data_IF_357816442761
#
_entry.id   IF_357816442761
#
_cell.length_a   1.000
_cell.length_b   1.000
_cell.length_c   1.000
_cell.angle_alpha   90.00
_cell.angle_beta   90.00
_cell.angle_gamma   90.00
#
_symmetry.space_group_name_H-M   'P 1'
#
loop_
_entity.id
_entity.type
_entity.pdbx_description
1 polymer ?
#
# COMPACT_ATOMS: atom_id res chain seq x y z
N UNK A 1 -25.55 -11.00 2.53
CA UNK A 1 -24.49 -11.39 1.96
C UNK A 1 -23.04 -10.33 1.77
N UNK A 2 -23.56 -9.26 1.35
CA UNK A 2 -22.25 -8.57 0.97
C UNK A 2 -21.31 -7.87 2.18
N UNK A 3 -22.00 -8.18 3.32
CA UNK A 3 -21.42 -7.72 4.44
C UNK A 3 -20.22 -8.07 5.19
N UNK A 4 -20.75 -9.76 5.22
CA UNK A 4 -19.90 -11.37 5.77
C UNK A 4 -18.62 -11.18 4.35
N UNK A 5 -18.84 -11.06 3.07
CA UNK A 5 -17.63 -11.06 2.38
C UNK A 5 -16.26 -10.31 2.65
N UNK A 6 -17.24 -8.84 2.47
CA UNK A 6 -15.78 -8.02 2.70
C UNK A 6 -15.38 -7.91 4.04
N UNK A 7 -15.52 -8.23 5.20
CA UNK A 7 -15.03 -8.98 6.04
C UNK A 7 -14.03 -9.26 6.12
N UNK A 8 -14.45 -10.42 5.22
CA UNK A 8 -13.29 -12.00 4.79
C UNK A 8 -12.19 -11.13 4.28
N UNK A 9 -12.72 -10.28 3.30
CA UNK A 9 -12.02 -9.75 1.85
C UNK A 9 -10.90 -8.84 2.82
N UNK A 10 -11.19 -8.11 4.06
CA UNK A 10 -10.25 -7.25 5.06
C UNK A 10 -9.50 -8.11 5.72
N UNK A 11 -9.93 -9.18 6.62
CA UNK A 11 -9.01 -10.00 7.12
C UNK A 11 -8.15 -10.82 6.34
N UNK A 12 -8.68 -11.28 4.86
CA UNK A 12 -7.58 -11.96 4.18
C UNK A 12 -6.38 -10.77 4.13
N UNK A 13 -6.89 -9.83 3.47
CA UNK A 13 -6.16 -8.70 3.26
C UNK A 13 -5.18 -8.20 4.33
N UNK A 14 -5.50 -8.21 5.24
CA UNK A 14 -4.62 -7.81 6.39
C UNK A 14 -3.89 -9.13 6.53
N UNK A 15 -4.21 -10.58 6.72
CA UNK A 15 -3.31 -11.60 6.43
C UNK A 15 -2.04 -11.49 5.81
N UNK A 16 -2.32 -11.36 4.51
CA UNK A 16 -1.42 -10.89 3.81
C UNK A 16 -0.49 -9.86 3.87
N UNK A 17 -1.01 -8.61 4.58
CA UNK A 17 0.27 -8.07 4.67
C UNK A 17 1.27 -8.33 5.99
N UNK A 18 0.36 -9.36 7.02
CA UNK A 18 1.23 -9.73 8.10
C UNK A 18 2.45 -10.40 8.02
N UNK A 19 2.05 -10.79 6.67
CA UNK A 19 3.55 -11.92 5.70
C UNK A 19 4.58 -10.86 5.64
N UNK A 20 4.71 -9.83 5.56
CA UNK A 20 5.44 -9.09 5.20
C UNK A 20 5.73 -7.96 5.89
N UNK A 21 4.72 -7.35 6.61
CA UNK A 21 4.68 -6.54 7.87
C UNK A 21 3.98 -6.88 9.10
N UNK A 22 4.82 -7.74 10.35
CA UNK A 22 4.01 -8.03 11.15
C UNK A 22 3.24 -7.46 11.79
N UNK A 23 3.28 -6.11 12.47
CA UNK A 23 2.89 -5.03 12.51
C UNK A 23 1.73 -4.30 12.18
N UNK A 24 1.20 -4.87 10.99
CA UNK A 24 0.17 -4.36 10.20
C UNK A 24 -0.87 -4.56 11.10
N UNK A 25 -1.27 -2.90 10.89
CA UNK A 25 -2.91 -3.24 11.55
C UNK A 25 -4.35 -2.36 10.39
N UNK A 26 -5.24 -2.02 11.34
CA UNK A 26 -6.68 -1.54 10.15
C UNK A 26 -6.75 -0.61 11.52
N UNK A 27 -6.97 0.71 10.98
CA UNK A 27 -8.46 1.49 11.56
C UNK A 27 -9.46 1.24 10.62
N UNK A 28 -10.74 1.35 11.29
CA UNK A 28 -11.89 1.40 10.99
C UNK A 28 -12.45 2.82 11.39
N UNK A 29 -13.14 3.45 10.22
CA UNK A 29 -13.63 4.30 10.16
C UNK A 29 -14.81 4.70 9.82
N UNK A 30 -15.93 4.87 10.24
CA UNK A 30 -17.60 4.92 9.82
C UNK A 30 -17.50 6.30 10.28
N UNK A 31 -18.64 6.47 9.11
CA UNK A 31 -19.69 7.35 8.82
C UNK A 31 -20.91 7.81 9.21
N UNK A 32 -21.77 8.64 9.93
CA UNK A 32 -22.83 8.54 10.32
C UNK A 32 -23.91 9.11 9.57
N UNK A 33 -23.46 10.34 8.47
CA UNK A 33 -24.35 10.80 8.03
C UNK A 33 -24.03 11.21 6.16
N UNK A 34 -23.03 9.90 6.20
CA UNK A 34 -22.60 9.74 4.78
C UNK A 34 -22.36 8.41 4.19
N UNK A 35 -22.96 7.87 2.86
CA UNK A 35 -23.14 6.72 2.41
C UNK A 35 -22.19 6.12 1.90
N UNK A 36 -20.94 7.55 1.54
CA UNK A 36 -19.46 7.08 1.20
C UNK A 36 -18.61 8.14 0.94
N UNK A 37 -17.74 8.37 1.18
CA UNK A 37 -16.47 9.61 1.09
C UNK A 37 -15.60 9.18 -0.44
N UNK A 38 -15.20 10.14 -1.37
CA UNK A 38 -14.21 10.01 -2.10
C UNK A 38 -12.97 9.32 -1.94
N UNK A 39 -12.32 8.80 -3.03
CA UNK A 39 -11.21 7.90 -2.78
C UNK A 39 -10.00 9.09 -2.43
N UNK A 40 -10.32 10.14 -3.04
CA UNK A 40 -9.12 11.59 -2.42
C UNK A 40 -9.18 11.78 -1.10
N UNK A 41 -10.51 12.18 -0.75
CA UNK A 41 -10.94 12.64 0.57
C UNK A 41 -10.79 11.17 1.57
N UNK A 42 -10.93 9.93 1.10
CA UNK A 42 -10.36 8.82 1.69
C UNK A 42 -8.07 8.89 2.14
N UNK A 43 -8.49 9.11 0.71
CA UNK A 43 -6.27 9.55 0.93
C UNK A 43 -5.84 10.33 1.95
N UNK A 44 -6.88 11.19 2.25
CA UNK A 44 -6.28 12.21 2.64
C UNK A 44 -6.29 12.20 4.38
N UNK A 45 -7.43 11.19 4.80
CA UNK A 45 -7.80 10.87 5.99
C UNK A 45 -7.08 9.82 6.48
N UNK A 46 -6.59 8.82 5.70
CA UNK A 46 -5.86 7.78 5.49
C UNK A 46 -4.74 7.95 5.64
N UNK A 47 -3.89 9.19 5.34
CA UNK A 47 -2.62 10.03 5.93
C UNK A 47 -2.46 10.42 6.81
N UNK A 48 -3.51 11.77 7.28
CA UNK A 48 -3.59 11.70 8.79
C UNK A 48 -3.81 10.28 10.19
N UNK A 49 -4.70 9.62 9.49
CA UNK A 49 -4.49 8.06 10.62
C UNK A 49 -3.29 8.21 10.86
N UNK A 50 -2.68 7.94 9.66
CA UNK A 50 -1.40 7.19 9.21
C UNK A 50 -0.11 8.11 10.39
N UNK A 51 -0.39 9.71 10.19
CA UNK A 51 0.47 10.67 10.83
C UNK A 51 0.43 9.96 12.73
N UNK A 52 -1.02 10.18 12.66
CA UNK A 52 -1.29 10.52 14.08
C UNK A 52 -1.13 9.34 14.81
N UNK A 53 -0.67 8.03 14.39
CA UNK A 53 -0.03 6.57 14.73
C UNK A 53 0.92 6.49 14.55
N UNK A 54 1.88 6.93 13.53
CA UNK A 54 3.05 6.97 13.20
C UNK A 54 3.55 6.03 12.70
N UNK A 55 2.58 5.54 11.63
CA UNK A 55 2.61 4.40 10.59
C UNK A 55 2.81 5.11 9.32
N UNK A 56 3.06 3.96 8.21
CA UNK A 56 2.93 4.16 7.05
C UNK A 56 1.69 3.61 6.24
N UNK A 57 0.88 3.84 5.74
CA UNK A 57 0.13 3.72 5.03
C UNK A 57 0.24 2.56 3.80
N UNK A 58 -0.47 1.33 4.08
CA UNK A 58 -0.16 0.37 3.38
C UNK A 58 -1.80 0.22 2.27
N UNK A 59 -2.54 0.68 2.93
CA UNK A 59 -3.91 0.77 1.67
C UNK A 59 -5.10 1.08 2.44
N UNK A 60 -5.91 1.75 1.64
CA UNK A 60 -7.26 2.34 2.41
C UNK A 60 -8.42 1.61 1.20
N UNK A 61 -9.24 0.98 1.74
CA UNK A 61 -10.75 0.48 1.37
C UNK A 61 -12.04 1.22 1.52
N UNK A 62 -12.78 1.24 0.95
CA UNK A 62 -14.06 2.28 1.28
C UNK A 62 -15.14 1.32 1.15
N UNK A 63 -15.74 1.38 2.11
CA UNK A 63 -17.16 -0.04 1.41
C UNK A 63 -18.12 1.08 2.01
N UNK A 64 -19.10 1.70 0.96
CA UNK A 64 -19.99 2.22 1.53
C UNK A 64 -19.94 3.80 2.31
N UNK A 65 -20.82 3.66 3.58
CA UNK A 65 -20.01 4.63 4.89
C UNK A 65 -18.59 3.80 5.78
N UNK A 66 -18.37 3.21 5.58
CA UNK A 66 -17.12 2.56 6.35
C UNK A 66 -15.84 2.78 5.28
N UNK A 67 -15.05 2.54 6.14
CA UNK A 67 -13.27 2.79 5.37
C UNK A 67 -12.39 2.17 6.38
N UNK A 68 -11.60 1.37 6.02
CA UNK A 68 -10.15 0.39 6.33
C UNK A 68 -9.31 0.79 5.81
N UNK A 69 -8.59 1.51 7.02
CA UNK A 69 -6.90 1.73 6.62
C UNK A 69 -5.82 0.84 7.36
N UNK A 70 -5.47 0.22 6.40
CA UNK A 70 -4.30 -0.59 6.46
C UNK A 70 -3.16 0.17 6.68
N UNK A 71 -2.29 -0.19 7.41
CA UNK A 71 -0.95 0.32 8.04
C UNK A 71 0.21 -0.43 8.70
N UNK A 72 1.50 0.06 8.63
CA UNK A 72 2.26 -0.83 9.17
C UNK A 72 3.61 0.60 9.92
N UNK A 73 4.18 0.56 11.07
CA UNK A 73 5.54 1.08 11.53
C UNK A 73 6.48 0.81 10.61
N UNK A 74 6.57 0.12 10.93
CA UNK A 74 8.06 -1.05 9.73
C UNK A 74 7.52 -0.60 8.34
N UNK A 75 6.81 -0.66 7.71
CA UNK A 75 6.16 -0.13 6.30
C UNK A 75 6.76 1.57 6.31
N UNK A 76 6.90 2.33 7.56
CA UNK A 76 6.80 3.57 7.76
C UNK A 76 8.44 3.81 7.29
N UNK A 77 9.51 3.08 7.60
CA UNK A 77 10.66 3.14 8.00
C UNK A 77 11.20 2.93 6.75
N UNK A 78 10.98 1.66 5.86
CA UNK A 78 10.87 1.79 4.24
C UNK A 78 10.14 2.89 3.33
N UNK A 79 9.11 2.96 3.50
CA UNK A 79 8.67 4.14 3.02
C UNK A 79 9.73 5.33 2.71
N UNK A 80 10.76 5.70 3.92
CA UNK A 80 11.51 6.70 2.97
C UNK A 80 12.56 6.85 1.94
N UNK A 81 12.84 5.15 2.06
CA UNK A 81 14.15 5.08 0.81
C UNK A 81 13.37 4.68 -0.52
N UNK A 82 12.02 5.17 -0.75
CA UNK A 82 11.16 4.99 -1.77
C UNK A 82 11.44 6.29 -2.63
N UNK A 83 12.67 6.58 -3.11
CA UNK A 83 12.96 7.85 -4.04
C UNK A 83 13.48 7.78 -5.46
N UNK A 84 13.04 8.44 -6.17
CA UNK A 84 13.36 8.90 -7.55
C UNK A 84 15.07 8.43 -7.89
N UNK A 85 14.89 7.09 -8.60
CA UNK A 85 16.55 7.07 -9.08
C UNK A 85 17.15 5.84 -7.99
N UNK A 86 16.04 5.28 -6.88
CA UNK A 86 16.51 4.18 -5.82
C UNK A 86 15.84 3.10 -6.10
N UNK A 87 17.27 1.74 -6.10
CA UNK A 87 17.06 0.34 -6.37
C UNK A 87 16.02 -0.07 -5.91
N UNK A 88 14.92 -0.97 -6.15
CA UNK A 88 14.06 -1.33 -5.22
C UNK A 88 14.31 -2.84 -5.73
N UNK A 89 13.84 -4.19 -4.73
CA UNK A 89 13.21 -4.97 -4.92
C UNK A 89 11.59 -5.31 -4.66
N UNK A 90 10.81 -5.74 -5.14
CA UNK A 90 9.41 -6.71 -5.31
C UNK A 90 8.65 -8.09 -5.67
N UNK A 91 8.00 -8.20 -5.21
CA UNK A 91 7.43 -9.42 -5.59
C UNK A 91 6.18 -9.50 -5.84
N UNK A 92 5.60 -10.20 -7.07
CA UNK A 92 3.76 -9.86 -7.79
C UNK A 92 3.00 -11.26 -7.03
N UNK A 93 2.56 -10.87 -6.11
CA UNK A 93 2.08 -12.08 -5.71
C UNK A 93 1.17 -12.90 -6.43
N UNK A 94 0.60 -12.24 -7.67
CA UNK A 94 -0.08 -13.63 -9.21
C UNK A 94 1.36 -14.10 -9.41
N UNK A 95 2.53 -14.06 -9.16
CA UNK A 95 3.94 -14.65 -9.16
C UNK A 95 4.50 -14.64 -7.93
N UNK A 96 4.68 -15.48 -6.83
CA UNK A 96 5.23 -15.28 -5.79
C UNK A 96 6.95 -15.72 -5.89
N UNK A 97 6.98 -16.49 -6.82
CA UNK A 97 8.47 -17.04 -6.84
C UNK A 97 9.40 -16.11 -7.95
N UNK A 98 8.48 -14.62 -8.35
CA UNK A 98 9.57 -14.16 -9.25
C UNK A 98 9.49 -12.90 -8.25
N UNK A 99 11.20 -12.43 -8.11
CA UNK A 99 11.33 -10.98 -7.16
C UNK A 99 12.25 -10.66 -8.05
N UNK A 100 11.80 -9.11 -8.64
CA UNK A 100 12.37 -8.23 -9.58
C UNK A 100 12.71 -6.92 -8.98
N UNK A 101 13.77 -6.52 -9.68
CA UNK A 101 14.86 -5.57 -9.03
C UNK A 101 14.28 -4.38 -10.47
N UNK A 102 13.77 -3.35 -10.01
CA UNK A 102 13.48 -1.86 -11.21
C UNK A 102 14.04 -0.76 -10.19
N UNK A 103 13.77 0.47 -11.25
CA UNK A 103 14.39 1.80 -10.72
C UNK A 103 13.34 2.71 -10.22
N UNK A 104 13.17 3.10 -9.04
CA UNK A 104 12.19 4.31 -9.01
C UNK A 104 12.41 5.44 -9.96
N UNK A 105 11.15 5.59 -10.67
CA UNK A 105 10.65 6.92 -11.94
C UNK A 105 10.70 8.07 -10.96
N UNK A 106 9.56 8.36 -9.77
CA UNK A 106 9.67 9.57 -8.97
C UNK A 106 9.67 9.23 -7.37
N UNK A 107 9.77 10.00 -6.60
CA UNK A 107 10.11 10.50 -5.10
C UNK A 107 8.19 9.85 -4.49
N UNK A 108 8.26 8.78 -3.78
CA UNK A 108 7.59 8.47 -2.79
C UNK A 108 6.51 7.45 -3.15
N UNK A 109 5.44 7.03 -2.48
CA UNK A 109 4.20 6.39 -2.29
C UNK A 109 3.32 7.15 -3.42
N UNK A 110 2.86 6.21 -4.81
CA UNK A 110 1.11 6.60 -4.98
C UNK A 110 -0.11 6.02 -4.95
N UNK A 111 -1.13 6.71 -5.09
CA UNK A 111 -2.30 5.44 -4.94
C UNK A 111 -3.15 5.93 -5.79
N UNK A 112 -3.78 4.52 -6.25
CA UNK A 112 -4.90 4.34 -7.32
C UNK A 112 -5.97 3.78 -6.28
N UNK A 113 -7.48 4.21 -5.98
CA UNK A 113 -8.22 3.36 -5.94
C UNK A 113 -8.13 3.19 -4.03
N UNK A 114 -7.19 3.63 -3.52
CA UNK A 114 -7.03 3.46 -2.12
C UNK A 114 -5.30 2.15 -2.11
N UNK A 115 -5.26 1.89 -3.30
CA UNK A 115 -4.30 0.66 -3.36
C UNK A 115 -2.65 1.49 -3.74
N UNK A 116 -1.64 1.08 -3.15
CA UNK A 116 -0.53 1.51 -3.16
C UNK A 116 0.37 1.13 -4.42
N UNK A 117 0.85 1.99 -5.09
CA UNK A 117 2.15 1.62 -6.36
C UNK A 117 3.13 2.53 -5.95
N UNK A 118 4.45 2.30 -6.75
CA UNK A 118 5.71 2.76 -7.28
C UNK A 118 5.86 2.91 -8.72
N UNK A 119 5.77 4.39 -8.78
CA UNK A 119 6.44 4.16 -10.58
C UNK A 119 7.67 3.91 -10.26
N UNK A 120 7.86 2.72 -11.43
CA UNK A 120 9.26 2.27 -11.84
C UNK A 120 9.53 2.27 -13.12
N UNK A 121 10.63 1.66 -14.08
CA UNK A 121 11.18 2.04 -15.54
C UNK A 121 10.37 0.83 -16.10
N UNK A 122 9.76 -0.37 -15.34
CA UNK A 122 9.32 -1.55 -15.74
C UNK A 122 7.72 -1.22 -16.15
N UNK A 123 7.53 -0.09 -14.80
CA UNK A 123 5.89 0.52 -15.04
C UNK A 123 5.69 0.98 -16.62
N UNK A 124 4.42 0.44 -17.70
CA UNK A 124 3.55 1.00 -18.48
C UNK A 124 2.68 1.63 -17.83
N UNK A 125 2.31 2.91 -18.55
CA UNK A 125 1.74 3.96 -18.35
C UNK A 125 0.14 3.45 -18.75
N UNK A 126 -0.09 2.59 -19.53
CA UNK A 126 -1.58 2.40 -20.32
C UNK A 126 -2.28 1.30 -19.28
N UNK A 127 -1.68 0.22 -18.27
CA UNK A 127 -2.03 -0.45 -17.68
C UNK A 127 -1.75 -0.93 -15.81
N UNK A 128 -2.13 0.38 -15.52
CA UNK A 128 -2.66 0.73 -14.39
C UNK A 128 -2.75 -0.46 -13.21
N UNK A 129 -3.89 -1.22 -13.40
CA UNK A 129 -4.14 -2.41 -12.82
C UNK A 129 -3.68 -3.51 -12.83
N UNK A 130 -3.44 -3.38 -14.24
CA UNK A 130 -1.96 -5.02 -14.70
C UNK A 130 -0.76 -4.84 -14.76
N UNK A 131 -0.41 -3.81 -14.75
CA UNK A 131 1.23 -3.45 -15.30
C UNK A 131 1.75 -2.50 -13.55
N UNK A 132 1.00 -1.81 -13.45
CA UNK A 132 2.18 -1.14 -11.82
C UNK A 132 2.27 -2.09 -10.93
N UNK A 133 3.19 -1.72 -10.12
CA UNK A 133 3.93 -2.34 -9.33
C UNK A 133 3.26 -2.32 -7.95
N UNK A 134 2.96 -2.50 -6.92
CA UNK A 134 2.03 -2.17 -6.23
C UNK A 134 2.65 -2.25 -4.71
N UNK A 135 3.85 -1.09 -4.10
CA UNK A 135 4.29 -0.60 -3.50
C UNK A 135 4.75 -2.19 -1.73
N UNK A 136 2.96 -2.19 -1.28
CA UNK A 136 3.18 -3.08 -0.02
C UNK A 136 4.23 -4.55 -0.23
N UNK A 137 4.51 -5.09 -1.59
CA UNK A 137 5.20 -6.02 -1.80
C UNK A 137 6.60 -5.51 -2.29
N UNK A 138 7.11 -4.46 -2.35
CA UNK A 138 8.38 -4.17 -2.38
C UNK A 138 8.87 -3.12 -1.20
N UNK A 139 10.98 -3.55 -1.20
CA UNK A 139 11.30 -3.11 -0.53
C UNK A 139 12.74 -2.03 -1.15
N UNK A 140 13.14 -1.18 -0.80
CA UNK A 140 14.22 -0.80 -1.10
C UNK A 140 15.22 -1.40 -1.22
N UNK A 141 16.21 -1.86 -1.95
CA UNK A 141 17.40 -2.75 -2.00
C UNK A 141 18.47 -2.36 -0.93
N UNK A 142 18.80 -2.99 0.14
CA UNK A 142 19.90 -2.26 0.69
C UNK A 142 21.37 -2.44 -0.24
N UNK A 143 21.91 -1.27 -0.21
CA UNK A 143 22.98 -1.03 -0.51
C UNK A 143 24.26 -1.78 0.20
N UNK A 144 24.57 -2.75 -0.36
CA UNK A 144 25.95 -3.24 0.40
C UNK A 144 26.55 -1.94 0.57
N UNK A 145 27.22 -1.32 1.06
CA UNK A 145 28.58 -0.57 1.27
C UNK A 145 29.84 -1.96 1.70
N UNK A 146 30.32 -2.20 0.19
CA UNK A 146 31.46 -2.29 0.38
C UNK A 146 32.28 -1.62 1.10
N UNK A 147 32.72 -2.59 2.10
CA UNK A 147 33.48 -1.95 3.31
C UNK A 147 35.26 -2.26 2.48
#
# INVERSE_FOLDING_TARGET
MAKIDMLKDVAERLAEYKMFYPDATITRVGFEDCNSISHKDGLKLSEQVCHMTHSGLLQFVIFKNRMYIFKSREFLKVAVGFKKGAKVRFHDPRTPDDHHESIMLADGMRYDGGIPFIWTKDSDADCFMKCNTFAVYWRPVEEMSEK
#
